data_IF_585879706420
#
_entry.id   IF_585879706420
#
_cell.length_a   1.000
_cell.length_b   1.000
_cell.length_c   1.000
_cell.angle_alpha   90.00
_cell.angle_beta   90.00
_cell.angle_gamma   90.00
#
_symmetry.space_group_name_H-M   'P 1'
#
loop_
_entity.id
_entity.type
_entity.pdbx_description
1 polymer ?
#
# COMPACT_ATOMS: atom_id res chain seq x y z
N UNK A 1 -15.25 9.34 8.86
CA UNK A 1 -14.09 8.23 7.88
C UNK A 1 -13.86 7.18 9.04
N UNK A 2 -14.45 6.21 8.67
CA UNK A 2 -14.47 5.05 8.99
C UNK A 2 -13.04 4.41 8.52
N UNK A 3 -12.28 4.05 9.21
CA UNK A 3 -10.69 3.90 9.28
C UNK A 3 -10.22 2.62 8.60
N UNK A 4 -9.29 3.01 8.11
CA UNK A 4 -7.80 1.43 7.63
C UNK A 4 -8.15 0.32 8.70
N UNK A 5 -8.80 -0.09 9.84
CA UNK A 5 -8.93 -1.11 10.09
C UNK A 5 -9.61 -1.71 9.38
N UNK A 6 -10.54 -1.58 8.29
CA UNK A 6 -11.74 -2.14 6.95
C UNK A 6 -10.39 -2.91 6.81
N UNK A 7 -9.66 -2.25 5.99
CA UNK A 7 -8.76 -2.87 5.09
C UNK A 7 -7.87 -4.17 4.74
N UNK A 8 -7.31 -4.04 6.16
CA UNK A 8 -6.54 -5.37 7.00
C UNK A 8 -7.28 -6.43 7.46
N UNK A 9 -8.47 -6.28 7.96
CA UNK A 9 -9.78 -7.27 8.35
C UNK A 9 -10.38 -7.78 7.12
N UNK A 10 -9.99 -6.95 5.58
CA UNK A 10 -10.62 -6.97 4.50
C UNK A 10 -9.68 -7.98 3.59
N UNK A 11 -8.31 -7.89 3.89
CA UNK A 11 -7.23 -8.58 3.21
C UNK A 11 -7.34 -10.19 3.64
N UNK A 12 -7.51 -10.36 4.64
CA UNK A 12 -7.82 -11.97 4.93
C UNK A 12 -9.18 -12.32 4.79
N UNK A 13 -10.01 -11.61 4.06
CA UNK A 13 -11.31 -11.95 3.67
C UNK A 13 -11.84 -11.60 2.39
N UNK A 14 -11.26 -11.05 1.74
CA UNK A 14 -10.99 -10.49 0.10
C UNK A 14 -11.38 -11.91 -0.82
N UNK A 15 -10.77 -12.64 0.09
CA UNK A 15 -10.97 -14.20 -0.81
C UNK A 15 -12.47 -14.79 -0.83
N UNK A 16 -12.77 -15.98 -1.24
CA UNK A 16 -13.41 -16.19 -1.06
C UNK A 16 -12.98 -17.75 0.08
N UNK A 17 -13.04 -17.18 1.50
CA UNK A 17 -12.25 -17.88 2.54
C UNK A 17 -13.65 -18.51 2.95
N UNK A 18 -13.70 -19.95 3.29
CA UNK A 18 -14.69 -20.68 3.94
C UNK A 18 -14.97 -19.87 5.11
N UNK A 19 -14.14 -19.04 5.89
CA UNK A 19 -14.91 -18.92 7.14
C UNK A 19 -15.49 -17.38 7.34
N UNK A 20 -15.40 -16.52 6.25
CA UNK A 20 -16.10 -15.16 5.89
C UNK A 20 -16.87 -15.38 4.64
N UNK A 21 -17.59 -15.84 4.08
CA UNK A 21 -18.21 -15.93 2.66
C UNK A 21 -18.38 -15.08 2.53
N UNK A 22 -18.92 -13.96 3.06
CA UNK A 22 -19.42 -12.52 2.78
C UNK A 22 -18.56 -11.45 2.53
N UNK A 23 -17.39 -12.09 2.44
CA UNK A 23 -16.34 -10.70 2.38
C UNK A 23 -15.59 -11.25 1.45
N UNK A 24 -16.06 -10.75 0.18
CA UNK A 24 -15.37 -11.17 -1.48
C UNK A 24 -14.98 -9.79 -1.74
N UNK A 25 -14.28 -9.78 -3.02
CA UNK A 25 -14.44 -8.91 -4.05
C UNK A 25 -15.71 -8.37 -4.56
N UNK A 26 -16.44 -9.17 -4.91
CA UNK A 26 -18.11 -9.15 -5.70
C UNK A 26 -18.69 -8.02 -4.45
N UNK A 27 -18.56 -8.62 -3.01
CA UNK A 27 -19.09 -7.33 -2.17
C UNK A 27 -18.78 -5.97 -2.27
N UNK A 28 -17.38 -6.44 -2.04
CA UNK A 28 -16.43 -4.75 -1.56
C UNK A 28 -16.89 -4.08 -2.98
N UNK A 29 -17.32 -4.57 -4.24
CA UNK A 29 -17.55 -3.76 -5.43
C UNK A 29 -19.05 -3.47 -5.45
N UNK A 30 -19.69 -4.44 -5.01
CA UNK A 30 -21.48 -3.88 -4.72
C UNK A 30 -21.24 -2.97 -3.58
N UNK A 31 -20.28 -2.93 -2.55
CA UNK A 31 -20.59 -1.73 -1.61
C UNK A 31 -20.35 -0.47 -2.33
N UNK A 32 -18.54 -0.63 -2.94
CA UNK A 32 -18.72 0.84 -3.69
C UNK A 32 -19.72 1.60 -4.44
N UNK A 33 -20.18 0.46 -4.85
CA UNK A 33 -21.50 0.33 -6.24
C UNK A 33 -22.52 1.19 -5.00
N UNK A 34 -23.48 0.77 -4.51
CA UNK A 34 -24.14 1.22 -3.55
C UNK A 34 -24.01 2.74 -2.88
N UNK A 35 -22.81 2.98 -2.57
CA UNK A 35 -22.59 4.09 -2.20
C UNK A 35 -22.26 5.28 -3.41
N UNK A 36 -22.06 4.89 -4.39
CA UNK A 36 -21.70 5.95 -5.83
C UNK A 36 -23.59 6.14 -6.11
N UNK A 37 -24.40 4.86 -6.13
CA UNK A 37 -25.96 5.24 -6.52
C UNK A 37 -26.46 6.42 -5.32
N UNK A 38 -25.92 6.18 -4.13
CA UNK A 38 -26.17 7.22 -3.13
C UNK A 38 -26.12 8.43 -3.66
N UNK A 39 -24.79 9.00 -4.68
CA UNK A 39 -24.48 9.76 -5.19
C UNK A 39 -23.03 10.52 -4.23
N UNK A 40 -22.47 9.59 -3.70
CA UNK A 40 -21.09 9.35 -2.68
C UNK A 40 -20.09 9.58 -4.03
N UNK A 41 -19.23 10.12 -3.51
CA UNK A 41 -17.74 9.90 -3.98
C UNK A 41 -17.32 8.85 -3.13
N UNK A 42 -16.58 7.69 -3.77
CA UNK A 42 -15.86 6.72 -3.17
C UNK A 42 -14.47 6.69 -3.76
N UNK A 43 -13.71 6.01 -3.36
CA UNK A 43 -12.04 5.84 -3.51
C UNK A 43 -12.01 4.33 -2.82
N UNK A 44 -11.70 3.61 -3.50
CA UNK A 44 -11.54 2.31 -2.94
C UNK A 44 -9.70 2.11 -2.97
N UNK A 45 -9.54 1.72 -2.26
CA UNK A 45 -8.16 1.92 -1.75
C UNK A 45 -7.66 0.94 -0.92
N UNK A 46 -6.41 0.14 -1.25
CA UNK A 46 -5.24 -0.50 -0.79
C UNK A 46 -4.55 -0.98 -0.11
N UNK A 47 -4.04 -1.05 0.93
CA UNK A 47 -2.87 -0.79 1.80
C UNK A 47 -1.60 -2.18 2.08
N UNK A 48 -1.88 -2.76 0.92
CA UNK A 48 -0.52 -3.71 0.62
C UNK A 48 -1.26 -5.26 0.76
N UNK A 49 -0.08 -5.92 0.34
CA UNK A 49 -0.22 -7.51 0.90
C UNK A 49 -1.44 -8.33 0.32
N UNK A 50 -1.69 -7.64 -0.90
CA UNK A 50 -3.10 -8.54 -1.74
C UNK A 50 -2.43 -9.45 -2.39
N UNK A 51 -1.42 -10.16 -2.85
CA UNK A 51 -1.37 -10.89 -3.52
C UNK A 51 -1.21 -12.49 -2.93
N UNK A 52 -0.99 -12.46 -1.63
CA UNK A 52 -0.36 -13.20 -1.20
C UNK A 52 -1.71 -14.03 -0.01
N UNK A 53 -1.23 -15.06 0.34
CA UNK A 53 -1.92 -15.59 1.34
C UNK A 53 -3.71 -16.48 1.25
N UNK A 54 -3.30 -16.85 -0.08
CA UNK A 54 -4.45 -17.97 -0.29
C UNK A 54 -4.26 -18.89 -2.10
N UNK A 55 -5.05 -19.87 -1.84
CA UNK A 55 -4.80 -20.79 -3.19
C UNK A 55 -5.21 -19.90 -4.63
N UNK A 56 -5.52 -18.93 -4.74
CA UNK A 56 -5.51 -17.99 -6.29
C UNK A 56 -4.42 -16.97 -5.95
N UNK A 57 -4.14 -16.71 -4.83
CA UNK A 57 -3.10 -15.74 -4.84
C UNK A 57 -1.38 -16.63 -5.37
N UNK A 58 -1.25 -17.84 -4.40
CA UNK A 58 -0.54 -18.68 -4.88
C UNK A 58 -0.02 -19.17 -6.17
N UNK A 59 -1.76 -19.48 -6.88
CA UNK A 59 -1.86 -20.19 -8.16
C UNK A 59 -0.59 -19.45 -9.25
N UNK A 60 -1.11 -18.32 -9.19
CA UNK A 60 -0.13 -17.44 -10.30
C UNK A 60 0.79 -16.38 -10.12
N UNK A 61 0.88 -16.70 -8.82
CA UNK A 61 1.77 -15.20 -8.36
C UNK A 61 1.43 -13.92 -8.27
N UNK A 62 -0.13 -14.19 -7.73
CA UNK A 62 -0.60 -12.54 -7.70
C UNK A 62 -1.32 -12.41 -8.84
N UNK A 63 -1.17 -12.85 -9.77
CA UNK A 63 -2.18 -12.80 -11.09
C UNK A 63 -3.50 -12.19 -11.13
N UNK A 64 -4.36 -13.59 -10.43
CA UNK A 64 -5.59 -13.57 -10.69
C UNK A 64 -6.24 -12.32 -9.14
N UNK A 65 -5.41 -12.51 -8.27
CA UNK A 65 -5.76 -10.97 -7.18
C UNK A 65 -5.72 -9.81 -8.01
N UNK A 66 -4.70 -9.28 -8.55
CA UNK A 66 -5.26 -8.11 -9.83
C UNK A 66 -6.30 -7.79 -10.62
N UNK A 67 -6.75 -9.04 -11.50
CA UNK A 67 -7.94 -9.25 -11.92
C UNK A 67 -9.04 -8.95 -11.41
N UNK A 68 -9.50 -10.06 -10.06
CA UNK A 68 -10.19 -9.54 -9.14
C UNK A 68 -10.08 -8.08 -8.64
N UNK A 69 -9.35 -6.90 -8.48
CA UNK A 69 -9.09 -6.05 -7.66
C UNK A 69 -9.17 -4.86 -9.17
N UNK A 70 -9.10 -5.48 -10.19
CA UNK A 70 -9.31 -4.59 -11.54
C UNK A 70 -11.20 -4.68 -11.72
N UNK A 71 -11.46 -5.95 -11.74
CA UNK A 71 -13.40 -5.87 -11.72
C UNK A 71 -13.97 -5.45 -10.56
N UNK A 72 -13.40 -5.48 -9.41
CA UNK A 72 -13.60 -4.87 -8.29
C UNK A 72 -13.91 -3.47 -8.08
N UNK A 73 -12.64 -2.73 -9.29
CA UNK A 73 -12.88 -1.00 -9.30
C UNK A 73 -11.75 -0.82 -8.29
N UNK A 74 -10.95 -1.29 -7.90
CA UNK A 74 -10.18 -0.62 -6.98
C UNK A 74 -9.30 0.85 -7.72
N UNK A 75 -9.55 1.78 -7.37
CA UNK A 75 -8.92 3.20 -7.42
C UNK A 75 -7.44 3.48 -6.94
N UNK A 76 -6.26 3.20 -6.13
CA UNK A 76 -5.20 3.05 -5.79
C UNK A 76 -4.66 1.85 -5.05
N UNK A 77 -3.29 1.33 -4.47
CA UNK A 77 -2.70 0.50 -3.80
C UNK A 77 -1.30 1.01 -3.57
N UNK A 78 -0.82 0.34 -2.24
CA UNK A 78 0.30 0.55 -2.04
C UNK A 78 0.90 -0.71 -1.64
N UNK A 79 2.26 -0.69 -2.48
CA UNK A 79 2.80 -1.87 -2.03
C UNK A 79 2.88 -3.02 -0.25
N UNK A 80 2.90 -3.65 -0.01
CA UNK A 80 3.30 -4.46 1.54
C UNK A 80 4.24 -5.12 0.88
N UNK A 81 5.03 -6.21 2.02
CA UNK A 81 5.56 -6.87 1.89
C UNK A 81 5.74 -8.25 1.02
N UNK A 82 4.31 -8.49 1.17
CA UNK A 82 4.15 -9.85 0.13
C UNK A 82 4.00 -9.53 -0.81
N UNK A 83 3.50 -8.53 -1.71
CA UNK A 83 4.52 -8.20 -3.18
C UNK A 83 5.45 -8.63 -3.48
N UNK A 84 6.37 -8.61 -3.02
CA UNK A 84 7.83 -9.36 -3.02
C UNK A 84 8.20 -10.63 -3.29
N UNK A 85 7.21 -11.47 -2.42
CA UNK A 85 7.32 -12.85 -2.15
C UNK A 85 7.71 -13.68 -3.08
N UNK A 86 7.14 -13.77 -4.69
CA UNK A 86 7.73 -14.04 -5.86
C UNK A 86 8.68 -13.49 -6.55
N UNK A 87 9.45 -12.29 -5.73
CA UNK A 87 10.80 -12.10 -6.78
C UNK A 87 9.84 -10.78 -6.79
N UNK A 88 11.26 -10.22 -7.19
CA UNK A 88 11.20 -8.39 -7.59
C UNK A 88 10.58 -7.97 -9.50
N UNK A 89 10.92 -9.41 -9.93
CA UNK A 89 10.69 -9.36 -11.02
C UNK A 89 9.00 -9.22 -11.47
N UNK A 90 8.94 -10.24 -10.59
CA UNK A 90 7.31 -10.76 -10.32
C UNK A 90 6.48 -9.43 -9.88
N UNK A 91 6.90 -8.87 -9.19
CA UNK A 91 6.40 -7.79 -8.66
C UNK A 91 6.04 -6.41 -9.32
N UNK A 92 6.98 -6.40 -10.11
CA UNK A 92 7.18 -5.24 -10.64
C UNK A 92 6.19 -5.71 -12.26
N UNK A 93 5.93 -7.15 -12.58
CA UNK A 93 4.37 -7.47 -13.25
C UNK A 93 3.60 -7.15 -13.09
N UNK A 94 3.11 -7.61 -12.02
CA UNK A 94 1.69 -7.76 -11.43
C UNK A 94 1.44 -6.37 -11.10
N UNK A 95 2.15 -5.67 -10.63
CA UNK A 95 2.06 -3.95 -10.78
C UNK A 95 1.75 -3.56 -11.65
N UNK A 96 2.09 -3.72 -12.84
CA UNK A 96 1.43 -3.20 -14.24
C UNK A 96 0.59 -4.31 -14.82
N UNK A 97 0.02 -5.07 -14.34
CA UNK A 97 -1.00 -5.81 -14.73
C UNK A 97 -2.43 -5.12 -14.06
N UNK A 98 -2.24 -4.00 -12.85
CA UNK A 98 -3.20 -3.71 -12.40
C UNK A 98 -3.96 -2.41 -13.30
N UNK A 99 -5.22 -1.86 -13.14
CA UNK A 99 -5.65 -1.31 -14.36
C UNK A 99 -5.94 0.35 -13.37
N UNK A 100 -5.69 0.04 -11.93
CA UNK A 100 -5.41 0.91 -10.81
C UNK A 100 -3.46 1.59 -10.47
N UNK A 101 -3.16 2.69 -10.29
CA UNK A 101 -2.00 2.95 -9.98
C UNK A 101 -1.98 2.89 -8.57
N UNK A 102 -0.16 2.06 -8.10
CA UNK A 102 0.24 1.92 -7.45
C UNK A 102 1.11 3.09 -6.24
N UNK A 103 1.28 3.66 -5.37
CA UNK A 103 2.24 4.54 -4.93
C UNK A 103 3.26 3.84 -3.54
N UNK A 104 4.41 4.07 -4.06
CA UNK A 104 5.52 4.21 -2.72
C UNK A 104 6.60 5.39 -3.27
N UNK A 105 6.67 5.87 -1.56
CA UNK A 105 7.46 7.18 -1.33
C UNK A 105 8.88 6.29 -1.40
N UNK A 106 9.07 5.25 -0.81
CA UNK A 106 10.15 5.03 0.00
C UNK A 106 10.97 4.02 -1.17
N UNK A 107 10.10 3.32 -2.04
CA UNK A 107 10.89 2.57 -2.83
C UNK A 107 11.45 2.70 -4.55
N UNK A 108 12.71 2.32 -3.93
CA UNK A 108 14.09 2.90 -4.57
C UNK A 108 14.69 1.95 -5.54
N UNK A 109 15.11 2.18 -6.67
CA UNK A 109 16.17 1.25 -7.25
C UNK A 109 17.74 1.94 -7.28
N UNK A 110 18.27 1.36 -6.59
CA UNK A 110 19.70 1.81 -6.39
C UNK A 110 20.19 2.13 -7.29
N UNK A 111 20.30 1.73 -8.55
CA UNK A 111 20.87 1.58 -9.77
C UNK A 111 20.88 2.66 -10.26
N UNK A 112 20.20 3.69 -10.37
CA UNK A 112 19.09 5.28 -10.54
C UNK A 112 18.77 6.09 -9.96
N UNK A 113 18.37 5.55 -8.43
CA UNK A 113 18.51 6.41 -7.29
C UNK A 113 17.17 7.42 -7.52
N UNK A 114 16.30 6.32 -8.63
CA UNK A 114 14.60 7.17 -8.56
C UNK A 114 13.90 6.23 -7.94
N UNK A 115 13.21 6.60 -7.63
CA UNK A 115 11.65 5.85 -7.23
C UNK A 115 11.43 4.93 -8.06
N UNK A 116 10.45 3.91 -7.88
CA UNK A 116 10.25 2.39 -8.97
C UNK A 116 8.48 2.86 -8.71
N UNK A 117 7.86 3.66 -8.11
CA UNK A 117 6.76 4.15 -8.22
C UNK A 117 6.79 5.69 -7.57
N UNK A 118 5.30 6.46 -7.76
CA UNK A 118 5.40 7.42 -7.59
C UNK A 118 5.02 7.39 -6.36
N UNK A 119 5.40 8.61 -5.77
CA UNK A 119 5.62 9.03 -4.39
C UNK A 119 3.67 8.94 -3.82
N UNK A 120 2.98 9.72 -4.87
CA UNK A 120 1.69 10.04 -4.85
C UNK A 120 0.99 9.84 -5.87
N UNK A 121 -0.32 10.06 -5.30
CA UNK A 121 -1.37 10.09 -6.13
C UNK A 121 -2.73 11.31 -5.92
N UNK A 122 -2.68 12.29 -7.11
CA UNK A 122 -3.69 13.03 -6.80
C UNK A 122 -4.95 12.49 -7.37
N UNK A 123 -5.87 13.13 -6.52
CA UNK A 123 -7.34 13.21 -7.29
C UNK A 123 -8.25 14.03 -7.42
N UNK A 124 -8.81 14.52 -8.25
CA UNK A 124 -10.05 15.78 -8.41
C UNK A 124 -11.23 14.91 -8.11
N UNK A 125 -11.65 15.43 -6.50
CA UNK A 125 -13.19 15.20 -6.33
C UNK A 125 -14.18 16.41 -6.00
N UNK A 126 -14.70 16.46 -6.97
CA UNK A 126 -15.45 17.71 -6.91
C UNK A 126 -15.22 18.88 -6.79
N UNK A 127 -13.77 19.22 -7.22
CA UNK A 127 -13.06 20.40 -7.19
C UNK A 127 -11.92 20.78 -5.93
N UNK A 128 -12.43 19.49 -5.26
CA UNK A 128 -11.09 19.33 -4.25
C UNK A 128 -10.15 18.21 -4.30
N UNK A 129 -8.60 18.65 -4.21
CA UNK A 129 -8.19 17.67 -4.48
C UNK A 129 -7.30 17.01 -3.35
N UNK A 130 -7.79 15.35 -3.50
CA UNK A 130 -6.96 14.43 -2.08
C UNK A 130 -5.86 13.79 -2.74
N UNK A 131 -4.83 14.12 -2.25
CA UNK A 131 -3.28 13.45 -2.31
C UNK A 131 -3.54 12.10 -1.50
N UNK A 132 -2.81 11.04 -1.55
CA UNK A 132 -2.37 9.83 -1.47
C UNK A 132 -1.39 9.92 -1.74
N UNK A 133 -0.46 9.54 0.12
CA UNK A 133 1.19 9.03 0.17
C UNK A 133 1.43 7.60 0.23
N UNK A 134 2.11 7.27 -0.49
CA UNK A 134 2.37 5.44 -0.28
C UNK A 134 3.56 5.48 0.41
N UNK A 135 3.27 4.10 1.27
CA UNK A 135 4.37 3.87 2.17
C UNK A 135 4.59 2.64 2.53
N UNK A 136 5.86 1.86 2.21
CA UNK A 136 5.58 0.61 1.95
C UNK A 136 6.80 0.04 2.79
N UNK A 137 6.53 -0.91 4.17
CA UNK A 137 7.55 -1.15 4.99
C UNK A 137 8.78 -1.35 4.65
N UNK A 138 10.01 -0.87 5.68
CA UNK A 138 10.97 -1.23 5.63
C UNK A 138 11.58 -2.59 5.90
N UNK A 139 10.67 -3.16 6.86
CA UNK A 139 10.34 -4.71 7.02
C UNK A 139 10.35 -5.51 6.02
N UNK A 140 10.36 -5.24 4.72
CA UNK A 140 9.89 -6.62 3.53
C UNK A 140 11.48 -7.02 3.33
N UNK A 141 12.51 -6.28 3.90
CA UNK A 141 13.70 -6.99 3.83
C UNK A 141 13.81 -8.23 4.81
N UNK A 142 13.39 -8.16 6.08
CA UNK A 142 13.29 -9.52 6.89
C UNK A 142 11.74 -9.92 7.04
N UNK A 143 10.91 -9.73 6.13
CA UNK A 143 9.64 -10.25 5.91
C UNK A 143 9.35 -10.93 4.98
N UNK A 144 10.39 -10.20 3.80
CA UNK A 144 10.14 -11.26 2.66
C UNK A 144 11.38 -11.66 2.19
N UNK A 145 12.20 -12.08 0.89
CA UNK A 145 13.52 -12.76 0.66
C UNK A 145 14.77 -11.68 0.41
N UNK A 146 15.52 -11.37 1.27
CA UNK A 146 16.66 -10.07 1.07
C UNK A 146 17.37 -10.28 -1.02
N UNK A 147 17.14 -11.22 -1.17
CA UNK A 147 18.00 -11.92 -2.38
C UNK A 147 17.37 -10.94 -3.70
N UNK A 148 16.22 -10.87 -3.67
CA UNK A 148 15.06 -10.42 -4.11
C UNK A 148 15.49 -8.90 -4.72
N UNK A 149 16.15 -8.68 -3.23
CA UNK A 149 16.37 -7.07 -3.52
C UNK A 149 18.14 -6.63 -4.01
N UNK A 150 18.63 -8.22 -3.95
CA UNK A 150 19.82 -7.72 -4.90
C UNK A 150 19.76 -7.91 -6.18
N UNK A 151 21.54 -7.82 -7.05
CA UNK A 151 21.70 -8.07 -8.28
C UNK A 151 21.67 -9.48 -8.55
N UNK A 152 21.63 -9.93 -10.00
CA UNK A 152 21.31 -11.64 -9.87
C UNK A 152 22.78 -12.49 -9.33
N UNK A 153 23.91 -11.79 -9.01
CA UNK A 153 25.15 -12.31 -8.30
C UNK A 153 24.95 -12.21 -6.50
N UNK A 154 23.72 -11.93 -6.28
CA UNK A 154 23.60 -11.27 -4.99
C UNK A 154 25.15 -10.94 -4.23
N UNK A 155 25.59 -10.23 -4.37
CA UNK A 155 26.64 -9.48 -3.96
C UNK A 155 26.05 -7.77 -3.44
N UNK A 156 25.29 -7.16 -3.97
CA UNK A 156 24.60 -5.77 -3.45
C UNK A 156 23.65 -5.77 -3.80
N UNK A 157 22.62 -5.03 -2.90
CA UNK A 157 21.64 -4.30 -3.13
C UNK A 157 21.34 -3.77 -4.39
N UNK A 158 20.51 -3.88 -4.58
CA UNK A 158 20.28 -2.83 -6.27
C UNK A 158 18.58 -2.37 -6.27
N UNK A 159 17.75 -2.51 -5.19
CA UNK A 159 16.85 -1.54 -4.77
C UNK A 159 16.84 -1.66 -3.04
N UNK A 160 16.12 -0.70 -2.68
CA UNK A 160 15.93 -0.31 -1.41
C UNK A 160 14.70 0.09 -0.73
N UNK A 161 13.91 -0.14 -0.30
CA UNK A 161 12.97 0.14 0.91
C UNK A 161 13.35 1.28 2.31
N UNK A 162 13.18 2.31 1.58
CA UNK A 162 14.22 3.43 2.64
C UNK A 162 13.57 3.37 4.00
N UNK A 163 14.31 3.28 4.98
CA UNK A 163 13.74 2.63 6.24
C UNK A 163 14.75 3.90 7.43
N UNK A 164 16.11 3.12 7.38
CA UNK A 164 17.17 3.66 8.18
C UNK A 164 16.74 3.05 9.88
N UNK A 165 17.99 2.63 10.42
CA UNK A 165 17.49 2.32 11.55
C UNK A 165 16.99 2.81 12.50
N UNK A 166 17.13 4.21 12.58
CA UNK A 166 16.25 5.05 13.51
C UNK A 166 14.81 5.96 12.88
N UNK A 167 14.82 5.37 11.77
CA UNK A 167 13.56 5.20 10.40
C UNK A 167 13.54 6.86 9.88
N UNK A 168 14.73 7.67 10.36
CA UNK A 168 14.98 8.95 9.99
C UNK A 168 14.77 9.01 8.21
N UNK A 169 15.32 7.88 7.42
CA UNK A 169 15.15 7.97 6.20
C UNK A 169 13.71 7.69 5.50
N UNK A 170 13.42 6.78 6.35
CA UNK A 170 11.34 6.82 6.21
C UNK A 170 10.90 8.08 5.89
N UNK A 171 11.36 8.81 7.35
CA UNK A 171 10.28 9.97 8.14
C UNK A 171 10.43 11.21 6.60
N UNK A 172 12.15 11.28 6.36
CA UNK A 172 12.57 12.38 5.11
C UNK A 172 11.44 11.89 4.04
N UNK A 173 11.20 10.80 3.46
CA UNK A 173 11.02 10.33 2.30
C UNK A 173 9.38 10.38 2.11
N UNK A 174 8.60 10.20 3.17
CA UNK A 174 7.51 10.36 3.56
C UNK A 174 6.93 11.99 3.81
N UNK A 175 7.81 12.64 4.34
CA UNK A 175 7.47 14.38 4.44
C UNK A 175 8.04 15.06 2.88
N UNK A 176 9.01 14.46 2.23
CA UNK A 176 9.18 14.91 0.96
C UNK A 176 8.14 14.83 -0.23
N UNK A 177 7.39 13.74 0.59
CA UNK A 177 6.35 13.27 -0.54
C UNK A 177 5.06 14.34 -0.36
N UNK A 178 4.73 14.54 1.56
CA UNK A 178 3.63 15.35 1.93
C UNK A 178 3.62 16.90 1.23
N UNK A 179 5.58 17.31 0.80
CA UNK A 179 5.37 18.74 0.63
C UNK A 179 5.28 18.57 -0.70
N UNK A 180 5.95 17.73 -1.82
CA UNK A 180 5.21 17.25 -2.61
C UNK A 180 3.44 17.55 -3.21
N UNK A 181 2.94 16.86 -2.39
CA UNK A 181 1.17 16.97 -2.58
C UNK A 181 0.89 18.49 -2.37
N UNK A 182 1.49 19.04 -1.21
CA UNK A 182 0.97 20.52 -0.95
C UNK A 182 1.13 20.99 -2.49
N UNK A 183 2.49 20.68 -2.78
CA UNK A 183 3.31 21.87 -3.92
C UNK A 183 2.02 21.86 -5.02
N UNK A 184 1.50 20.67 -5.21
CA UNK A 184 0.91 20.02 -6.24
C UNK A 184 -0.42 20.68 -6.09
N UNK A 185 -0.73 21.33 -4.98
CA UNK A 185 -2.37 22.07 -4.63
C UNK A 185 -3.04 21.18 -3.96
N UNK A 186 -2.88 19.81 -3.22
CA UNK A 186 -3.37 18.92 -2.06
C UNK A 186 -4.64 20.07 -1.20
N UNK A 187 -5.71 20.23 -0.85
CA UNK A 187 -6.26 20.38 -0.23
C UNK A 187 -6.44 19.43 1.14
N UNK A 188 -6.26 17.82 0.64
CA UNK A 188 -6.20 17.19 2.30
C UNK A 188 -5.46 16.33 1.12
N UNK A 189 -4.32 15.05 2.34
CA UNK A 189 -3.10 14.21 2.32
C UNK A 189 -3.49 13.24 3.62
N UNK A 190 -3.29 12.19 2.63
CA UNK A 190 -3.92 10.88 3.07
C UNK A 190 -2.84 10.50 3.22
N UNK A 191 -2.15 9.41 4.16
CA UNK A 191 -1.12 8.19 4.29
C UNK A 191 -1.70 6.76 3.77
N UNK A 192 -1.17 6.31 3.16
CA UNK A 192 -1.37 5.45 2.34
C UNK A 192 -0.71 3.96 2.62
N UNK A 193 -0.34 3.23 3.90
CA UNK A 193 0.95 2.87 4.22
C UNK A 193 0.79 0.89 4.76
N UNK A 194 1.57 0.43 4.70
CA UNK A 194 1.81 -0.75 4.78
C UNK A 194 2.90 -0.92 6.01
N UNK A 195 2.57 -0.30 7.22
CA UNK A 195 3.43 0.01 7.97
C UNK A 195 3.42 -1.34 9.54
N UNK A 196 1.89 -0.85 10.17
CA UNK A 196 1.10 -1.35 10.79
C UNK A 196 1.52 -0.24 12.30
N UNK A 197 0.74 -1.10 13.35
CA UNK A 197 0.86 -0.33 14.76
C UNK A 197 1.66 -1.12 15.87
N UNK A 198 2.42 -2.42 15.43
CA UNK A 198 3.12 -3.41 16.58
C UNK A 198 4.02 -2.47 17.08
N UNK A 199 4.44 -2.75 18.31
CA UNK A 199 6.18 -2.01 18.73
C UNK A 199 7.34 -2.30 18.39
N UNK A 200 6.52 -4.38 18.03
CA UNK A 200 7.93 -4.72 17.32
C UNK A 200 8.76 -3.89 15.92
N UNK A 201 8.06 -3.50 15.14
CA UNK A 201 7.94 -2.71 14.05
C UNK A 201 8.74 -1.31 14.58
N UNK A 202 8.83 -0.93 15.36
CA UNK A 202 9.54 0.27 15.62
C UNK A 202 10.73 0.41 15.00
N UNK A 203 11.43 1.25 14.57
CA UNK A 203 11.00 2.64 14.21
C UNK A 203 10.07 3.29 13.52
N UNK A 204 9.54 2.19 12.36
CA UNK A 204 8.43 2.33 10.90
C UNK A 204 7.20 2.15 11.56
N UNK A 205 6.51 2.14 12.32
CA UNK A 205 5.34 1.81 12.45
C UNK A 205 4.68 3.51 11.96
N UNK A 206 3.12 3.36 11.77
CA UNK A 206 2.63 4.30 11.30
C UNK A 206 2.09 5.49 12.66
N UNK A 207 2.13 5.26 13.46
CA UNK A 207 2.29 6.31 14.88
C UNK A 207 3.93 6.92 14.82
N UNK A 208 5.07 6.19 14.64
CA UNK A 208 6.46 7.00 14.70
C UNK A 208 6.17 7.48 12.80
N UNK A 209 5.89 7.42 11.83
CA UNK A 209 5.58 8.17 10.68
C UNK A 209 5.06 9.29 10.93
N UNK A 210 3.87 9.30 11.39
CA UNK A 210 2.87 10.41 12.13
C UNK A 210 3.26 11.45 12.99
N UNK A 211 4.08 10.51 13.86
CA UNK A 211 5.07 11.62 15.18
C UNK A 211 5.97 12.24 14.54
N UNK A 212 6.54 11.75 13.40
CA UNK A 212 7.92 12.40 13.09
C UNK A 212 8.01 13.45 11.28
N UNK A 213 6.44 13.24 11.13
CA UNK A 213 6.16 14.04 10.23
C UNK A 213 4.85 14.88 10.31
N UNK A 214 4.97 16.07 9.19
CA UNK A 214 3.34 17.37 9.47
C UNK A 214 2.97 17.32 8.38
N UNK A 215 1.35 17.53 8.31
CA UNK A 215 1.05 17.41 7.14
C UNK A 215 -0.05 16.28 6.28
N UNK A 216 -0.21 15.10 7.10
CA UNK A 216 -1.67 14.00 7.14
C UNK A 216 -2.87 14.49 7.56
N UNK A 217 -3.99 14.36 7.08
CA UNK A 217 -5.11 15.10 7.27
C UNK A 217 -5.58 13.41 7.60
N UNK A 218 -5.49 12.19 7.24
CA UNK A 218 -5.70 11.21 8.05
C UNK A 218 -4.87 10.34 7.53
N UNK A 219 -4.81 8.68 8.10
CA UNK A 219 -3.86 7.99 7.47
C UNK A 219 -4.54 6.45 7.70
N UNK A 220 -4.24 5.49 5.97
CA UNK A 220 -5.11 4.29 6.10
C UNK A 220 -3.33 3.34 6.25
N UNK A 221 -3.81 2.01 7.04
CA UNK A 221 -2.43 1.11 7.56
C UNK A 221 -2.95 0.03 7.50
N UNK A 222 -1.76 -0.76 7.21
CA UNK A 222 -1.97 -2.48 7.51
C UNK A 222 -0.75 -3.16 7.81
N UNK A 223 -0.95 -4.33 6.98
CA UNK A 223 0.57 -5.09 7.93
C UNK A 223 0.33 -5.42 9.49
N UNK A 224 -0.39 -4.97 10.47
CA UNK A 224 0.43 -5.65 11.75
C UNK A 224 -1.38 -6.38 12.08
N UNK A 225 -2.64 -6.81 11.17
CA UNK A 225 -3.15 -6.92 11.24
C UNK A 225 -4.61 -6.74 12.61
N UNK A 226 -3.90 -5.53 13.12
CA UNK A 226 -4.34 -5.15 14.19
C UNK A 226 -6.06 -4.28 13.99
N UNK A 227 -7.13 -4.94 14.60
CA UNK A 227 -8.40 -4.15 15.01
C UNK A 227 -8.39 -2.97 15.66
N UNK A 228 -8.61 -2.14 15.50
CA UNK A 228 -8.35 -0.73 16.46
C UNK A 228 -9.85 -0.58 16.65
N UNK A 229 -10.61 -0.24 18.14
CA UNK A 229 -12.34 0.25 17.97
C UNK A 229 -11.61 1.52 18.07
N UNK A 230 -12.68 2.42 17.43
CA UNK A 230 -12.79 3.44 17.55
C UNK A 230 -13.76 4.34 18.06
#
# INVERSE_FOLDING_TARGET
>A
IKSSAASDVYKRQTYIDHKSPELTYASIAALKKSYEEQGKNVLLVDAGDHIQGTAYGSMDDGATIIRLMNEAGYDLATPGNHEFDYGMDRAKMVLKEADFPYVSCNWIDLRSGLRVLPSIKLFNIKGAFVAFVGVTTPETFTKSTPAYFMNAKQTRYIYDILGGDDGAKLYDAVQKAIDKAKTLGADYIIGLGHLGVDPSSAPWTSKDVIAHTTGFNAFIDGHSHTVMAG
#
